data_IF_320494591539
#
_entry.id   IF_320494591539
#
_cell.length_a   1.000
_cell.length_b   1.000
_cell.length_c   1.000
_cell.angle_alpha   90.00
_cell.angle_beta   90.00
_cell.angle_gamma   90.00
#
_symmetry.space_group_name_H-M   'P 1'
#
loop_
_entity.id
_entity.type
_entity.pdbx_description
1 polymer ?
#
# COMPACT_ATOMS: atom_id res chain seq x y z
N UNK A 1 -1.62 8.08 9.76
CA UNK A 1 -1.51 6.78 10.52
C UNK A 1 -2.68 5.79 9.62
N UNK A 2 -2.75 4.30 9.02
CA UNK A 2 -4.09 4.15 8.95
C UNK A 2 -5.29 3.63 9.68
N UNK A 3 -6.22 3.51 9.47
CA UNK A 3 -7.15 2.93 10.63
C UNK A 3 -7.53 1.68 9.83
N UNK A 4 -8.26 0.70 10.57
CA UNK A 4 -8.82 -0.55 10.20
C UNK A 4 -10.62 -0.78 10.62
N UNK A 5 -11.56 -0.86 9.73
CA UNK A 5 -12.92 -0.46 9.64
C UNK A 5 -13.29 -1.45 10.83
N UNK A 6 -14.68 -1.59 11.09
CA UNK A 6 -15.14 -2.60 11.79
C UNK A 6 -15.44 -4.10 11.30
N UNK A 7 -15.13 -4.32 9.72
CA UNK A 7 -15.45 -5.35 9.16
C UNK A 7 -13.61 -6.02 8.37
N UNK A 8 -12.26 -5.22 9.45
CA UNK A 8 -11.26 -5.76 9.43
C UNK A 8 -10.61 -5.09 8.05
N UNK A 9 -11.38 -4.28 7.10
CA UNK A 9 -10.16 -3.50 6.30
C UNK A 9 -9.66 -2.32 6.49
N UNK A 10 -8.53 -2.33 5.80
CA UNK A 10 -7.78 -1.16 6.15
C UNK A 10 -8.58 0.13 5.39
N UNK A 11 -8.27 0.76 6.06
CA UNK A 11 -8.87 2.43 5.19
C UNK A 11 -7.51 2.78 4.88
N UNK A 12 -7.77 3.61 3.70
CA UNK A 12 -7.05 4.84 2.86
C UNK A 12 -6.66 5.79 3.51
N UNK A 13 -5.82 6.42 3.56
CA UNK A 13 -5.32 7.77 3.83
C UNK A 13 -6.41 8.65 3.32
N UNK A 14 -6.75 10.26 3.92
CA UNK A 14 -7.57 11.08 3.68
C UNK A 14 -7.26 11.54 1.97
N UNK A 15 -8.68 11.75 1.67
CA UNK A 15 -8.43 12.44 0.03
C UNK A 15 -8.15 13.69 -0.51
N UNK A 16 -8.15 14.42 0.43
CA UNK A 16 -7.75 15.83 0.64
C UNK A 16 -6.68 16.49 0.16
N UNK A 17 -5.60 15.50 0.67
CA UNK A 17 -4.13 15.80 0.28
C UNK A 17 -3.67 13.89 -0.58
N UNK A 18 -3.60 14.87 -1.78
CA UNK A 18 -3.28 14.35 -3.35
C UNK A 18 -1.53 13.30 -3.02
N UNK A 19 -0.87 13.89 -2.19
CA UNK A 19 0.72 13.60 -2.18
C UNK A 19 0.92 12.97 -0.66
N UNK A 20 -0.31 11.92 -0.13
CA UNK A 20 -0.05 11.73 0.97
C UNK A 20 -0.39 9.82 1.18
N UNK A 21 0.54 9.48 1.79
CA UNK A 21 0.53 8.26 2.00
C UNK A 21 0.29 7.76 3.40
N UNK A 22 -0.48 6.76 3.86
CA UNK A 22 -0.62 6.47 5.26
C UNK A 22 0.33 5.08 5.85
N UNK A 23 0.86 4.91 7.09
CA UNK A 23 1.33 4.06 7.14
C UNK A 23 0.43 3.26 8.14
N UNK A 24 0.18 1.52 8.22
CA UNK A 24 -0.23 0.87 9.39
C UNK A 24 0.44 0.88 10.66
N UNK A 25 0.32 1.87 11.57
CA UNK A 25 0.92 2.00 12.78
C UNK A 25 1.04 0.75 14.02
N UNK A 26 -0.21 0.37 13.79
CA UNK A 26 -0.26 -0.84 14.90
C UNK A 26 0.66 -2.48 14.82
N UNK A 27 1.61 -2.35 13.25
CA UNK A 27 1.84 -3.63 12.57
C UNK A 27 3.54 -2.49 12.98
N UNK A 28 4.17 -3.53 12.15
CA UNK A 28 5.74 -3.12 12.05
C UNK A 28 6.49 -2.21 11.36
N UNK A 29 7.39 -0.91 11.98
CA UNK A 29 8.14 0.52 10.75
C UNK A 29 8.24 -0.46 10.21
N UNK A 30 8.75 0.13 8.83
CA UNK A 30 8.99 -0.06 7.75
C UNK A 30 10.68 -0.36 7.91
N UNK A 31 11.40 -1.45 7.52
CA UNK A 31 12.59 -1.78 7.90
C UNK A 31 12.96 -2.65 9.44
N UNK A 32 11.52 -3.01 9.76
CA UNK A 32 11.82 -4.12 10.76
C UNK A 32 11.16 -5.33 10.27
N UNK A 33 11.72 -6.09 11.08
CA UNK A 33 11.61 -7.95 10.84
C UNK A 33 9.89 -7.66 10.90
N UNK A 34 8.90 -8.34 9.62
CA UNK A 34 7.91 -8.15 9.69
C UNK A 34 7.42 -7.62 8.13
N UNK A 35 6.05 -7.64 8.07
CA UNK A 35 5.38 -6.68 6.84
C UNK A 35 5.08 -5.45 7.42
N UNK A 36 5.40 -4.67 6.90
CA UNK A 36 4.74 -2.88 7.18
C UNK A 36 3.42 -2.92 5.50
N UNK A 37 2.64 -2.20 6.22
CA UNK A 37 1.78 -1.84 5.46
C UNK A 37 1.60 -0.28 5.08
N UNK A 38 1.70 0.04 4.00
CA UNK A 38 1.66 1.25 3.35
C UNK A 38 0.39 1.43 2.53
N UNK A 39 -0.57 2.62 2.73
CA UNK A 39 -1.40 2.83 1.43
C UNK A 39 -1.65 4.14 1.07
N UNK A 40 -2.17 4.51 -0.64
CA UNK A 40 -2.27 5.67 -0.97
C UNK A 40 -3.20 5.60 -2.22
N UNK A 41 -3.76 6.80 -2.16
CA UNK A 41 -4.86 7.13 -3.07
C UNK A 41 -4.04 7.08 -4.81
N UNK A 42 -4.65 6.49 -6.20
CA UNK A 42 -4.51 6.41 -7.18
C UNK A 42 -4.59 7.24 -7.73
N UNK A 43 -5.77 8.00 -7.28
CA UNK A 43 -6.52 9.45 -7.76
C UNK A 43 -7.77 10.05 -6.74
N UNK A 44 -7.52 10.94 -6.85
CA UNK A 44 -9.09 11.74 -6.17
C UNK A 44 -10.12 12.23 -7.21
N UNK A 45 -11.47 12.49 -6.62
CA UNK A 45 -12.28 13.17 -7.72
C UNK A 45 -12.08 14.57 -8.50
N UNK A 46 -10.60 14.73 -8.18
CA UNK A 46 -9.72 16.13 -9.06
C UNK A 46 -8.57 15.74 -9.52
N UNK A 47 -7.80 15.08 -9.45
CA UNK A 47 -6.77 14.57 -9.94
C UNK A 47 -5.87 13.43 -9.59
N UNK A 48 -4.88 12.98 -10.73
CA UNK A 48 -4.37 12.09 -9.71
C UNK A 48 -3.31 11.76 -8.46
N UNK A 49 -3.25 11.08 -7.64
CA UNK A 49 -2.63 10.90 -6.42
C UNK A 49 -1.35 9.95 -6.08
N UNK A 50 -0.93 10.35 -4.81
CA UNK A 50 0.76 9.50 -4.95
C UNK A 50 0.72 8.25 -5.36
N UNK A 51 0.08 7.57 -5.14
CA UNK A 51 0.33 6.83 -5.92
C UNK A 51 -0.12 6.26 -7.77
N UNK A 52 -0.87 7.50 -8.15
CA UNK A 52 -0.89 7.20 -9.04
C UNK A 52 -0.31 6.09 -10.20
N UNK A 53 0.80 6.42 -10.63
CA UNK A 53 2.05 5.65 -11.28
C UNK A 53 2.44 4.49 -10.26
N UNK A 54 1.88 3.44 -9.06
CA UNK A 54 2.26 2.38 -8.55
C UNK A 54 2.85 1.11 -9.58
N UNK A 55 1.58 1.17 -10.21
CA UNK A 55 1.28 0.20 -11.32
C UNK A 55 3.10 0.04 -12.65
N UNK A 56 3.61 0.95 -12.22
CA UNK A 56 4.60 0.98 -12.96
C UNK A 56 5.77 0.71 -12.43
N UNK A 57 5.55 0.36 -11.35
CA UNK A 57 6.94 -0.64 -10.52
C UNK A 57 6.90 -2.31 -11.24
N UNK A 58 8.35 -2.35 -11.70
CA UNK A 58 8.61 -3.93 -12.03
C UNK A 58 9.45 -4.18 -11.12
N UNK A 59 9.59 -5.78 -10.80
CA UNK A 59 10.72 -6.23 -10.23
C UNK A 59 12.04 -5.64 -10.24
N UNK A 60 12.67 -5.33 -8.80
CA UNK A 60 13.93 -5.29 -9.17
C UNK A 60 14.57 -3.41 -9.08
N UNK A 61 13.16 -3.04 -9.44
CA UNK A 61 12.81 -1.01 -8.88
C UNK A 61 13.03 -0.97 -7.22
N UNK A 62 13.78 -0.05 -7.21
CA UNK A 62 14.09 0.41 -6.05
C UNK A 62 13.43 2.08 -5.26
N UNK A 63 12.78 1.59 -4.26
CA UNK A 63 12.46 2.53 -3.08
C UNK A 63 12.99 2.99 -1.98
N UNK A 64 12.46 4.07 -0.72
CA UNK A 64 13.01 4.44 0.37
C UNK A 64 11.87 5.28 0.94
N UNK A 65 11.66 4.32 2.15
CA UNK A 65 10.98 5.20 3.03
C UNK A 65 11.82 5.37 4.26
N UNK A 66 11.21 7.29 4.60
CA UNK A 66 12.07 8.06 5.46
C UNK A 66 11.35 7.98 6.59
N UNK A 67 11.80 7.55 7.69
CA UNK A 67 11.10 7.29 8.89
C UNK A 67 10.84 8.44 10.31
N UNK A 68 10.50 8.97 10.90
CA UNK A 68 10.25 9.84 11.53
C UNK A 68 11.14 9.79 13.06
N UNK A 69 12.07 8.95 12.88
CA UNK A 69 13.34 8.78 13.88
C UNK A 69 14.58 9.27 12.57
N UNK A 70 14.39 9.28 11.66
CA UNK A 70 15.31 9.99 10.20
C UNK A 70 16.14 9.46 9.55
N UNK A 71 15.97 7.85 10.09
CA UNK A 71 16.48 6.79 9.00
C UNK A 71 15.86 6.56 7.94
N UNK A 72 16.31 5.89 6.62
CA UNK A 72 15.94 5.73 5.87
C UNK A 72 16.00 4.14 5.68
N UNK A 73 14.85 3.71 5.21
CA UNK A 73 14.72 1.78 4.22
C UNK A 73 14.75 2.10 3.19
N UNK A 74 15.72 1.09 2.69
CA UNK A 74 15.35 0.80 1.18
C UNK A 74 15.05 -0.19 0.83
N UNK A 75 14.22 -0.29 0.05
CA UNK A 75 13.76 -2.03 -0.33
C UNK A 75 13.76 -2.11 -2.01
N UNK A 76 13.22 -3.38 -2.56
CA UNK A 76 13.94 -3.73 -3.82
C UNK A 76 12.50 -4.26 -4.13
N UNK A 77 11.75 -4.31 -5.21
CA UNK A 77 10.53 -4.71 -5.54
C UNK A 77 10.53 -6.30 -6.03
N UNK A 78 9.66 -6.77 -5.54
CA UNK A 78 9.74 -8.46 -5.85
C UNK A 78 8.68 -8.27 -7.08
N UNK A 79 7.51 -8.17 -7.08
CA UNK A 79 5.90 -8.01 -7.71
C UNK A 79 5.34 -7.18 -7.24
N UNK A 80 4.57 -6.85 -8.56
CA UNK A 80 3.30 -5.88 -8.23
C UNK A 80 1.90 -6.96 -8.61
N UNK A 81 0.86 -7.03 -8.01
CA UNK A 81 -0.23 -7.78 -8.41
C UNK A 81 -1.16 -7.12 -7.67
N UNK A 82 -2.60 -7.10 -8.55
CA UNK A 82 -3.69 -6.96 -8.65
C UNK A 82 -4.82 -7.98 -8.20
N UNK A 83 -5.40 -7.56 -6.78
CA UNK A 83 -6.21 -8.31 -6.12
C UNK A 83 -7.89 -7.83 -6.27
N UNK A 84 -9.15 -8.64 -6.92
CA UNK A 84 -10.17 -7.94 -6.62
C UNK A 84 -10.75 -8.23 -5.16
N UNK A 85 -11.18 -7.04 -4.39
CA UNK A 85 -11.67 -6.44 -3.38
C UNK A 85 -12.82 -7.65 -2.64
N UNK A 86 -13.13 -8.26 -3.40
CA UNK A 86 -13.94 -9.59 -2.54
C UNK A 86 -13.48 -10.81 -2.30
N UNK A 87 -12.17 -10.86 -3.56
CA UNK A 87 -11.46 -11.98 -3.08
C UNK A 87 -9.83 -11.43 -2.80
N UNK A 88 -9.94 -10.40 -1.95
CA UNK A 88 -9.08 -10.21 -1.44
C UNK A 88 -8.06 -11.03 -0.31
N UNK A 89 -6.53 -11.17 -0.84
CA UNK A 89 -5.67 -12.55 -0.13
C UNK A 89 -5.14 -12.10 1.21
N UNK A 90 -6.17 -11.64 2.36
CA UNK A 90 -5.43 -10.91 3.57
C UNK A 90 -4.14 -11.80 4.20
N UNK A 91 -4.78 -12.74 4.19
CA UNK A 91 -2.95 -13.76 4.59
C UNK A 91 -1.95 -13.89 4.00
N UNK A 92 -1.99 -13.13 2.40
CA UNK A 92 -1.20 -12.97 1.97
C UNK A 92 -0.10 -11.46 2.14
N UNK A 93 -0.98 -10.61 1.74
CA UNK A 93 -0.75 -9.41 2.13
C UNK A 93 -0.95 -8.68 3.46
N UNK A 94 -1.53 -9.28 3.89
CA UNK A 94 -1.04 -8.57 5.72
C UNK A 94 -0.17 -9.32 6.45
N UNK A 95 0.00 -10.80 6.43
CA UNK A 95 0.73 -11.94 7.56
C UNK A 95 1.81 -11.67 7.46
N UNK A 96 2.22 -11.38 8.73
CA UNK A 96 4.18 -11.50 9.27
C UNK A 96 4.64 -12.29 8.31
N UNK A 97 6.11 -11.70 8.46
CA UNK A 97 7.20 -12.17 7.80
C UNK A 97 8.62 -12.65 8.70
N UNK A 98 9.10 -13.19 8.30
CA UNK A 98 10.86 -13.51 9.05
C UNK A 98 11.66 -12.52 8.48
N UNK A 99 11.51 -11.97 7.55
CA UNK A 99 12.41 -10.58 7.09
C UNK A 99 11.48 -9.59 7.21
N UNK A 100 12.16 -8.65 6.60
CA UNK A 100 11.71 -7.04 6.73
C UNK A 100 10.96 -6.95 5.29
N UNK A 101 10.20 -6.60 5.26
CA UNK A 101 9.10 -6.51 3.97
C UNK A 101 8.27 -5.48 3.97
N UNK A 102 7.64 -5.10 3.10
CA UNK A 102 6.36 -3.98 2.41
C UNK A 102 5.71 -4.02 1.60
N UNK A 103 4.51 -3.69 1.72
CA UNK A 103 3.48 -3.32 0.79
C UNK A 103 2.84 -2.28 0.72
N UNK A 104 3.16 -1.97 -0.65
CA UNK A 104 2.18 -0.76 -0.91
C UNK A 104 1.28 -0.84 -1.55
N UNK A 105 0.25 -0.54 -1.16
CA UNK A 105 -1.48 -0.62 -1.50
C UNK A 105 -1.91 0.12 -1.96
N UNK A 106 -2.60 0.70 -3.41
CA UNK A 106 -3.55 1.19 -3.91
C UNK A 106 -4.77 0.84 -4.31
N UNK A 107 -5.82 1.49 -4.73
CA UNK A 107 -6.59 1.32 -5.75
C UNK A 107 -6.40 0.89 -6.88
N UNK A 108 -6.85 -0.31 -7.86
CA UNK A 108 -6.98 -0.38 -8.84
C UNK A 108 -8.32 -0.81 -9.65
N UNK A 109 -7.80 -1.39 -11.03
CA UNK A 109 -8.82 -1.74 -11.73
C UNK A 109 -9.93 -0.94 -12.00
N UNK A 110 -11.59 -1.52 -12.89
CA UNK A 110 -12.79 -0.54 -12.94
C UNK A 110 -13.08 0.14 -11.89
N UNK A 111 -13.59 1.04 -12.42
CA UNK A 111 -14.14 2.06 -10.70
C UNK A 111 -15.89 2.14 -11.34
N UNK A 112 -16.03 1.63 -10.49
CA UNK A 112 -17.47 1.08 -9.92
C UNK A 112 -18.35 2.71 -9.45
N UNK A 113 -19.45 2.73 -10.40
CA UNK A 113 -19.64 4.35 -10.16
C UNK A 113 -21.02 4.50 -9.66
N UNK A 114 -21.50 2.93 -9.19
CA UNK A 114 -22.50 3.01 -8.35
C UNK A 114 -21.80 2.69 -6.57
N UNK A 115 -20.98 2.27 -6.50
CA UNK A 115 -19.76 1.89 -5.13
C UNK A 115 -19.44 3.00 -4.73
N UNK A 116 -19.27 3.74 -5.95
CA UNK A 116 -18.09 5.00 -5.79
C UNK A 116 -16.80 4.57 -5.37
N UNK A 117 -16.25 3.09 -5.88
CA UNK A 117 -15.11 3.01 -5.55
C UNK A 117 -14.93 2.24 -6.42
N UNK A 118 -13.18 1.62 -6.52
CA UNK A 118 -12.64 0.50 -7.43
C UNK A 118 -12.97 -0.66 -6.99
N UNK A 119 -12.94 -1.83 -8.23
CA UNK A 119 -12.71 -3.02 -7.72
C UNK A 119 -11.93 -3.98 -7.48
N UNK A 120 -10.76 -3.63 -7.64
CA UNK A 120 -9.53 -4.13 -7.07
C UNK A 120 -8.59 -3.07 -6.36
N UNK A 121 -7.64 -4.03 -5.69
CA UNK A 121 -6.36 -3.20 -5.28
C UNK A 121 -4.99 -3.65 -6.15
N UNK A 122 -4.08 -3.19 -6.44
CA UNK A 122 -2.64 -2.75 -6.57
C UNK A 122 -1.73 -3.51 -5.03
N UNK A 123 -1.44 -4.43 -5.09
CA UNK A 123 0.02 -4.61 -4.29
C UNK A 123 1.26 -4.71 -4.62
N UNK A 124 2.15 -3.87 -3.96
CA UNK A 124 3.06 -3.98 -4.52
C UNK A 124 3.98 -4.63 -3.52
N UNK A 125 4.80 -5.82 -3.94
CA UNK A 125 5.53 -6.81 -2.40
C UNK A 125 7.25 -6.28 -2.52
N UNK A 126 7.68 -6.04 -1.93
CA UNK A 126 9.37 -5.50 -1.69
C UNK A 126 9.83 -6.06 -0.41
N UNK A 127 10.83 -6.15 -0.31
CA UNK A 127 11.74 -6.73 0.95
C UNK A 127 12.82 -5.43 0.97
N UNK A 128 13.51 -5.04 2.13
CA UNK A 128 14.70 -4.36 2.58
C UNK A 128 16.30 -4.92 1.91
N UNK A 129 16.64 -4.11 1.31
CA UNK A 129 18.11 -4.35 0.82
C UNK A 129 19.42 -3.71 1.92
#
# INVERSE_FOLDING_TARGET
ELAVDAAGKLQPPTADDTNLVGWYAKGVSPGEQGTAIIAGHVDTTTSAAVFADLRELEMGDRFTVERADGRKATFVVDNADTFAKDDFPDQRVYADTRDAEVRLITCAGDYDHSAKDYTENLVVFAHLV
#
